data_IF_661379041483
#
_entry.id   IF_661379041483
#
_cell.length_a   1.000
_cell.length_b   1.000
_cell.length_c   1.000
_cell.angle_alpha   90.00
_cell.angle_beta   90.00
_cell.angle_gamma   90.00
#
_symmetry.space_group_name_H-M   'P 1'
#
loop_
_entity.id
_entity.type
_entity.pdbx_description
1 polymer ?
#
# COMPACT_ATOMS: atom_id res chain seq x y z
N UNK A 1 -18.23 19.41 -7.26
CA UNK A 1 -17.23 18.50 -6.47
C UNK A 1 -15.85 18.37 -6.67
N UNK A 2 -15.13 19.12 -6.05
CA UNK A 2 -13.57 19.12 -6.61
C UNK A 2 -13.38 17.11 -6.69
N UNK A 3 -12.78 16.76 -7.65
CA UNK A 3 -12.17 15.36 -7.83
C UNK A 3 -11.15 15.30 -7.16
N UNK A 4 -10.87 14.41 -6.61
CA UNK A 4 -9.62 14.29 -5.43
C UNK A 4 -9.19 12.87 -6.38
N UNK A 5 -8.57 12.71 -7.39
CA UNK A 5 -7.69 11.55 -7.88
C UNK A 5 -6.59 11.17 -7.33
N UNK A 6 -6.11 12.34 -6.80
CA UNK A 6 -4.90 11.14 -6.24
C UNK A 6 -5.18 10.51 -4.69
N UNK A 7 -6.18 11.30 -3.93
CA UNK A 7 -6.82 10.68 -2.84
C UNK A 7 -7.00 9.35 -3.08
N UNK A 8 -7.82 9.08 -4.54
CA UNK A 8 -8.45 8.30 -4.63
C UNK A 8 -7.81 6.95 -4.86
N UNK A 9 -6.65 7.56 -5.75
CA UNK A 9 -5.29 6.39 -6.03
C UNK A 9 -4.53 6.00 -4.54
N UNK A 10 -4.44 7.23 -3.44
CA UNK A 10 -3.84 6.84 -2.57
C UNK A 10 -4.63 5.72 -1.14
N UNK A 11 -6.35 5.68 -1.82
CA UNK A 11 -7.48 5.09 -1.14
C UNK A 11 -7.53 3.83 -1.33
N UNK A 12 -7.47 3.64 -3.20
CA UNK A 12 -7.27 2.12 -3.82
C UNK A 12 -6.22 1.11 -3.30
N UNK A 13 -4.96 1.99 -3.40
CA UNK A 13 -3.46 1.34 -3.23
C UNK A 13 -3.54 1.00 -1.53
N UNK A 14 -4.26 1.81 -0.30
CA UNK A 14 -4.06 1.02 0.28
C UNK A 14 -5.04 0.02 0.99
N UNK A 15 -6.69 -0.03 -0.02
CA UNK A 15 -7.88 -1.52 -0.03
C UNK A 15 -6.85 -2.54 -0.45
N UNK A 16 -6.23 -2.31 -1.76
CA UNK A 16 -5.46 -3.68 -2.29
C UNK A 16 -4.48 -3.96 -1.38
N UNK A 17 -3.38 -3.27 -0.47
CA UNK A 17 -2.47 -3.83 0.32
C UNK A 17 -2.97 -4.14 1.37
N UNK A 18 -4.34 -3.79 2.08
CA UNK A 18 -4.69 -4.38 3.46
C UNK A 18 -5.66 -5.75 2.59
N UNK A 19 -6.16 -5.86 1.10
CA UNK A 19 -6.62 -7.28 0.74
C UNK A 19 -5.48 -8.09 0.77
N UNK A 20 -4.22 -7.94 0.06
CA UNK A 20 -2.77 -8.65 -0.08
C UNK A 20 -2.98 -9.01 1.48
N UNK A 21 -2.67 -8.18 2.44
CA UNK A 21 -2.11 -8.60 3.72
C UNK A 21 -2.94 -9.65 4.19
N UNK A 22 -4.49 -9.75 4.33
CA UNK A 22 -5.38 -10.35 4.71
C UNK A 22 -5.64 -11.78 3.58
N UNK A 23 -5.56 -11.93 2.52
CA UNK A 23 -5.39 -12.98 1.87
C UNK A 23 -4.02 -14.08 2.04
N UNK A 24 -3.14 -13.34 2.78
CA UNK A 24 -1.62 -14.23 3.01
C UNK A 24 -1.66 -14.61 4.50
N UNK A 25 -2.62 -14.21 5.13
CA UNK A 25 -2.63 -13.76 6.96
C UNK A 25 -1.54 -13.18 7.24
N UNK A 26 -0.87 -12.36 6.48
CA UNK A 26 0.49 -11.53 6.84
C UNK A 26 0.23 -10.40 7.76
N UNK A 27 0.96 -10.11 8.96
CA UNK A 27 1.15 -8.49 10.03
C UNK A 27 1.64 -7.87 9.48
N UNK A 28 1.89 -6.33 9.22
CA UNK A 28 2.33 -5.61 8.93
C UNK A 28 3.70 -5.32 9.46
N UNK A 29 4.00 -5.63 10.77
CA UNK A 29 5.32 -6.28 11.01
C UNK A 29 6.00 -7.62 10.53
N UNK A 30 5.40 -8.68 9.30
CA UNK A 30 5.73 -9.53 9.01
C UNK A 30 6.20 -8.97 7.76
N UNK A 31 5.10 -8.19 7.09
CA UNK A 31 5.75 -7.35 5.44
C UNK A 31 6.43 -6.46 5.57
N UNK A 32 6.94 -5.59 6.51
CA UNK A 32 7.83 -4.55 7.09
C UNK A 32 9.56 -6.09 6.93
N UNK A 33 9.36 -6.76 7.55
CA UNK A 33 10.95 -7.15 7.08
C UNK A 33 10.89 -7.75 6.13
N UNK A 34 10.09 -8.32 4.91
CA UNK A 34 10.18 -9.02 3.56
C UNK A 34 10.01 -7.98 2.78
N UNK A 35 9.47 -7.05 3.01
CA UNK A 35 9.66 -5.61 2.00
C UNK A 35 10.94 -5.22 2.33
N UNK A 36 11.69 -4.57 3.38
CA UNK A 36 12.27 -3.40 3.80
C UNK A 36 12.27 -1.95 4.25
N UNK A 37 10.31 -2.16 4.03
CA UNK A 37 10.11 -0.25 4.09
C UNK A 37 9.37 -0.93 5.84
N UNK A 38 9.94 0.30 6.33
CA UNK A 38 9.11 0.53 7.47
C UNK A 38 8.18 0.09 8.19
N UNK A 39 7.44 -0.46 9.14
CA UNK A 39 6.84 -0.73 9.67
C UNK A 39 5.53 0.22 9.94
N UNK A 40 6.21 1.46 10.49
CA UNK A 40 5.34 2.88 10.68
C UNK A 40 4.76 3.45 9.27
N UNK A 41 6.30 3.02 8.13
CA UNK A 41 5.54 3.70 6.92
C UNK A 41 4.38 3.01 6.30
N UNK A 42 4.01 1.53 6.53
CA UNK A 42 3.28 0.66 6.20
C UNK A 42 1.70 1.31 6.83
N UNK A 43 2.21 0.87 8.20
CA UNK A 43 1.05 1.46 9.33
C UNK A 43 0.11 2.79 8.51
N UNK A 44 1.22 3.85 8.20
CA UNK A 44 0.01 5.31 7.95
C UNK A 44 0.34 5.27 6.68
N UNK A 45 0.26 4.30 5.91
CA UNK A 45 -0.07 4.08 4.30
C UNK A 45 -1.29 3.27 4.36
N UNK A 46 -1.68 2.63 5.12
CA UNK A 46 -2.94 1.66 5.42
C UNK A 46 -4.13 2.37 6.27
N UNK A 47 -3.55 3.63 7.32
CA UNK A 47 -4.74 4.83 8.19
C UNK A 47 -4.92 5.61 6.76
N UNK A 48 -3.89 5.80 5.67
CA UNK A 48 -4.49 7.41 5.34
C UNK A 48 -3.49 8.39 5.43
N UNK A 49 -3.26 7.87 6.19
CA UNK A 49 -1.78 9.15 7.36
C UNK A 49 -0.59 9.67 6.39
N UNK A 50 -0.50 8.70 5.43
CA UNK A 50 1.13 8.78 4.14
C UNK A 50 0.69 9.25 3.10
N UNK A 51 0.94 9.55 2.10
CA UNK A 51 1.28 8.99 1.17
C UNK A 51 2.36 8.05 0.26
N UNK A 52 2.33 7.10 0.00
CA UNK A 52 3.51 6.24 -0.44
C UNK A 52 4.04 6.64 -1.21
N UNK A 53 5.48 6.41 -1.46
CA UNK A 53 6.09 7.11 -2.55
C UNK A 53 6.69 5.98 -3.50
N UNK A 54 7.13 6.07 -4.80
CA UNK A 54 7.63 5.37 -5.62
C UNK A 54 8.32 3.62 -5.16
N UNK A 55 9.14 4.05 -4.38
CA UNK A 55 10.25 3.23 -3.78
C UNK A 55 9.44 1.84 -3.09
N UNK A 56 8.47 3.04 -2.19
CA UNK A 56 7.92 2.41 -1.28
C UNK A 56 6.84 1.16 -1.76
N UNK A 57 6.13 1.79 -2.71
CA UNK A 57 5.24 0.67 -3.56
C UNK A 57 6.06 -0.12 -4.10
N UNK A 58 6.90 0.15 -4.97
CA UNK A 58 7.93 -1.05 -5.58
C UNK A 58 8.43 -1.96 -4.80
N UNK A 59 8.67 -1.64 -3.69
CA UNK A 59 9.10 -2.86 -2.17
C UNK A 59 8.39 -3.57 -2.19
N UNK A 60 6.44 -3.14 -1.78
CA UNK A 60 5.89 -3.61 -1.19
C UNK A 60 5.54 -4.59 -2.17
N UNK A 61 5.22 -4.25 -3.59
CA UNK A 61 5.01 -5.25 -4.30
C UNK A 61 5.70 -6.27 -4.95
N UNK A 62 7.14 -5.90 -4.64
CA UNK A 62 7.63 -6.90 -5.06
C UNK A 62 7.51 -7.98 -4.01
N UNK A 63 7.46 -7.31 -2.45
CA UNK A 63 7.66 -8.81 -1.81
C UNK A 63 6.38 -9.21 -1.21
N UNK A 64 5.39 -9.04 -2.56
CA UNK A 64 3.82 -9.25 -1.65
C UNK A 64 3.55 -9.90 -3.02
N UNK A 65 4.28 -9.74 -4.52
CA UNK A 65 4.08 -10.43 -5.63
C UNK A 65 2.89 -10.19 -6.46
N UNK A 66 2.38 -8.98 -6.03
CA UNK A 66 0.86 -8.39 -6.55
C UNK A 66 1.04 -6.81 -6.66
N UNK A 67 0.08 -6.53 -7.94
CA UNK A 67 0.29 -5.01 -8.01
C UNK A 67 -0.47 -3.90 -6.94
N UNK A 68 0.06 -3.01 -6.22
CA UNK A 68 -0.90 -2.40 -5.24
C UNK A 68 -0.97 -0.92 -5.78
N UNK A 69 -0.36 -0.83 -7.18
CA UNK A 69 -0.47 0.53 -7.76
C UNK A 69 -2.24 0.31 -8.54
N UNK A 70 -2.79 1.32 -8.14
CA UNK A 70 -4.71 0.84 -8.94
C UNK A 70 -4.66 1.26 -10.48
N UNK A 71 -3.95 1.99 -11.01
CA UNK A 71 -3.79 1.82 -12.51
C UNK A 71 -4.24 3.57 -12.47
N UNK A 72 -4.32 4.17 -13.82
CA UNK A 72 -4.96 5.87 -13.81
C UNK A 72 -6.39 5.65 -13.77
N UNK A 73 -7.33 4.68 -13.88
CA UNK A 73 -8.39 5.19 -13.94
C UNK A 73 -9.29 4.79 -12.78
N UNK A 74 -8.87 4.43 -11.93
CA UNK A 74 -8.92 4.97 -10.68
C UNK A 74 -9.70 6.18 -9.98
#
# INVERSE_FOLDING_TARGET
MTEHHGARVAQAMAFRLQAALEERGWSVAHLSRVSGVARFTIAKALAGEAWPDLLTIANLEKALGCDLWPGRDV
#
